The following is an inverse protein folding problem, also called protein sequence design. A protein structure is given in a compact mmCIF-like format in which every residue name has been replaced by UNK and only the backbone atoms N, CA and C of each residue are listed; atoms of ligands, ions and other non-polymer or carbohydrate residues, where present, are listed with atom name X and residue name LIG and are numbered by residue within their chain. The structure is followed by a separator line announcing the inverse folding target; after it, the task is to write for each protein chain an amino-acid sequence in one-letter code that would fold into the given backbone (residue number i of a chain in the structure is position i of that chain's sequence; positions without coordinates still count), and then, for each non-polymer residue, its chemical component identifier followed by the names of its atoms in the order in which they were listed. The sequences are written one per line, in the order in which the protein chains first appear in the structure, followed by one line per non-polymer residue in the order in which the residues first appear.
data_IF_052400591273
#
_entry.id   IF_052400591273
#
_cell.length_a   1.000
_cell.length_b   1.000
_cell.length_c   1.000
_cell.angle_alpha   90.00
_cell.angle_beta   90.00
_cell.angle_gamma   90.00
#
_symmetry.space_group_name_H-M   'P 1'
#
loop_
_entity.id
_entity.type
_entity.pdbx_description
1 polymer ?
#
# COMPACT_ATOMS: atom_id res chain seq x y z
N UNK A 1 -29.82 10.20 -3.20
CA UNK A 1 -28.58 10.58 -2.09
C UNK A 1 -27.71 9.48 -2.57
N UNK A 2 -26.81 10.35 -3.20
CA UNK A 2 -25.66 9.53 -3.47
C UNK A 2 -24.71 9.42 -1.84
N UNK A 3 -24.45 8.64 -1.36
CA UNK A 3 -24.12 8.58 0.06
C UNK A 3 -22.49 8.90 -0.04
N UNK A 4 -21.69 8.97 1.16
CA UNK A 4 -20.23 8.72 1.16
C UNK A 4 -19.91 7.19 0.48
N UNK A 5 -19.18 6.98 -0.22
CA UNK A 5 -18.37 5.39 -0.40
C UNK A 5 -18.08 5.03 1.19
N UNK A 6 -18.32 3.74 0.97
CA UNK A 6 -18.31 2.66 2.51
C UNK A 6 -17.21 1.95 2.24
N UNK A 7 -16.44 1.40 0.55
CA UNK A 7 -15.70 0.64 0.56
C UNK A 7 -14.26 1.28 -0.05
N UNK A 8 -14.09 2.34 0.77
CA UNK A 8 -12.81 2.63 0.74
C UNK A 8 -11.71 2.35 1.58
N UNK A 9 -10.11 1.81 1.21
CA UNK A 9 -8.90 1.32 2.35
C UNK A 9 -8.92 1.98 3.36
N UNK A 10 -9.10 1.70 4.44
CA UNK A 10 -8.38 2.71 5.95
C UNK A 10 -7.09 2.83 5.44
N UNK A 11 -6.70 3.44 6.18
CA UNK A 11 -5.45 4.63 6.25
C UNK A 11 -4.41 3.78 6.59
N UNK A 12 -4.36 2.61 7.37
CA UNK A 12 -3.69 1.95 7.44
C UNK A 12 -3.08 0.60 6.39
N UNK A 13 -4.36 -0.05 5.73
CA UNK A 13 -4.77 -0.49 4.48
C UNK A 13 -3.86 0.18 3.35
N UNK A 14 -3.91 1.20 2.90
CA UNK A 14 -3.68 2.45 1.75
C UNK A 14 -1.90 2.58 2.25
N UNK A 15 -1.44 2.71 3.59
CA UNK A 15 0.13 3.15 3.55
C UNK A 15 0.74 1.27 3.64
N UNK A 16 0.77 0.39 4.20
CA UNK A 16 0.46 -0.89 4.12
C UNK A 16 1.25 -1.69 2.96
N UNK A 17 -0.39 -1.66 2.00
CA UNK A 17 -0.17 -1.65 0.41
C UNK A 17 0.78 -1.11 -0.34
N UNK A 18 1.19 0.64 -0.42
CA UNK A 18 2.27 1.25 -0.77
C UNK A 18 3.44 1.02 -0.47
N UNK A 19 3.78 0.58 0.66
CA UNK A 19 5.16 -0.33 1.22
C UNK A 19 5.33 -1.53 0.40
N UNK A 20 4.34 -2.43 0.36
CA UNK A 20 4.48 -3.48 -0.09
C UNK A 20 5.15 -3.51 -1.65
N UNK A 21 4.22 -2.43 -2.51
CA UNK A 21 3.92 -2.47 -3.94
C UNK A 21 5.57 -1.66 -4.14
N UNK A 22 5.92 -0.91 -3.02
CA UNK A 22 7.28 -0.41 -3.50
C UNK A 22 8.55 -1.25 -3.29
N UNK A 23 8.04 -2.18 -2.10
CA UNK A 23 9.27 -3.30 -1.69
C UNK A 23 9.10 -3.71 -3.17
N UNK A 24 8.48 -4.30 -3.67
CA UNK A 24 8.54 -5.23 -5.45
C UNK A 24 9.21 -4.16 -6.73
N UNK A 25 9.44 -2.66 -5.94
CA UNK A 25 10.33 -2.24 -6.99
C UNK A 25 11.83 -1.99 -6.50
N UNK A 26 12.13 -2.74 -5.32
CA UNK A 26 13.86 -2.73 -4.66
C UNK A 26 14.23 -3.52 -5.41
N UNK A 27 15.46 -3.23 -6.16
CA UNK A 27 16.79 -3.75 -7.03
C UNK A 27 18.00 -4.35 -6.39
N UNK A 28 17.89 -4.63 -4.35
CA UNK A 28 18.44 -4.89 -3.78
C UNK A 28 18.07 -6.49 -3.44
N UNK A 29 19.16 -7.45 -4.39
CA UNK A 29 18.61 -8.80 -4.28
C UNK A 29 18.77 -9.38 -2.48
N UNK A 30 18.66 -8.82 -1.70
CA UNK A 30 18.86 -9.26 -0.40
C UNK A 30 18.04 -8.72 0.24
N UNK A 31 17.28 -7.42 0.05
CA UNK A 31 16.17 -7.18 0.75
C UNK A 31 14.84 -6.23 -0.49
N UNK A 32 13.89 -6.67 -0.34
CA UNK A 32 12.75 -6.46 -0.94
C UNK A 32 11.95 -5.91 0.28
N UNK A 33 12.72 -4.65 0.75
CA UNK A 33 12.20 -3.73 1.66
C UNK A 33 11.32 -2.34 0.94
N UNK A 34 10.59 -2.23 1.18
CA UNK A 34 9.59 -0.75 0.80
C UNK A 34 8.88 -0.21 2.16
N UNK A 35 9.65 0.55 2.71
CA UNK A 35 8.79 1.18 3.63
C UNK A 35 9.37 3.01 3.65
#
# INVERSE_FOLDING_TARGET
MTGKRSDYLSWDEYFMAVALLSGHRSKDPNTQVGA
#
